data_IF_896476620883
#
_entry.id   IF_896476620883
#
_cell.length_a   1.000
_cell.length_b   1.000
_cell.length_c   1.000
_cell.angle_alpha   90.00
_cell.angle_beta   90.00
_cell.angle_gamma   90.00
#
_symmetry.space_group_name_H-M   'P 1'
#
loop_
_entity.id
_entity.type
_entity.pdbx_description
1 polymer ?
#
# COMPACT_ATOMS: atom_id res chain seq x y z
N UNK A 1 -4.05 8.75 10.87
CA UNK A 1 -2.88 9.00 10.48
C UNK A 1 -3.08 9.13 9.03
N UNK A 2 -3.16 9.98 7.61
CA UNK A 2 -2.64 9.85 6.63
C UNK A 2 -1.76 9.99 6.04
N UNK A 3 -2.00 9.16 5.12
CA UNK A 3 -0.77 8.54 4.06
C UNK A 3 -1.50 9.19 2.35
N UNK A 4 -0.39 9.90 2.39
CA UNK A 4 -0.39 10.74 0.36
C UNK A 4 0.13 9.61 0.01
N UNK A 5 -0.48 9.27 -1.27
CA UNK A 5 -0.31 8.46 -2.18
C UNK A 5 -0.31 8.76 -3.81
N UNK A 6 0.30 8.57 -4.42
CA UNK A 6 0.23 8.98 -5.99
C UNK A 6 0.12 7.30 -6.48
N UNK A 7 -1.32 7.33 -6.74
CA UNK A 7 -1.57 5.74 -7.53
C UNK A 7 -1.64 5.86 -9.11
N UNK A 8 -1.19 4.26 -9.59
CA UNK A 8 -0.59 4.18 -10.87
C UNK A 8 0.79 5.04 -11.51
N UNK A 9 0.81 5.28 -12.20
CA UNK A 9 2.03 5.12 -12.82
C UNK A 9 3.46 4.03 -12.78
N UNK A 10 4.85 4.30 -12.50
CA UNK A 10 5.83 4.02 -12.31
C UNK A 10 5.86 3.56 -10.94
N UNK A 11 5.17 4.19 -10.01
CA UNK A 11 5.04 3.97 -8.41
C UNK A 11 3.75 2.76 -7.81
N UNK A 12 3.09 2.33 -9.31
CA UNK A 12 1.77 1.75 -9.31
C UNK A 12 1.87 0.69 -10.62
N UNK A 13 2.68 0.16 -10.92
CA UNK A 13 2.66 -0.59 -12.08
C UNK A 13 2.03 -1.44 -12.10
N UNK A 14 1.35 -2.40 -11.20
CA UNK A 14 0.05 -3.29 -11.03
C UNK A 14 -1.36 -2.70 -10.76
N UNK A 15 -1.27 -1.45 -10.80
CA UNK A 15 -2.61 -0.64 -10.46
C UNK A 15 -3.86 -1.09 -12.08
N UNK A 16 -3.71 -1.20 -13.47
CA UNK A 16 -4.40 -1.77 -14.19
C UNK A 16 -4.51 -3.53 -14.16
N UNK A 17 -3.83 -4.02 -13.66
CA UNK A 17 -3.89 -5.45 -13.19
C UNK A 17 -4.50 -5.52 -11.82
N UNK A 18 -4.26 -5.07 -11.45
CA UNK A 18 -5.61 -5.14 -9.99
C UNK A 18 -7.04 -4.63 -10.39
N UNK A 19 -7.44 -3.68 -11.35
CA UNK A 19 -8.32 -3.04 -11.96
C UNK A 19 -9.19 -4.22 -12.50
N UNK A 20 -8.21 -4.87 -13.48
CA UNK A 20 -8.78 -5.91 -14.84
C UNK A 20 -9.27 -7.22 -13.65
N UNK A 21 -8.24 -7.43 -12.80
CA UNK A 21 -8.71 -8.82 -12.03
C UNK A 21 -10.12 -8.60 -11.57
N UNK A 22 -10.17 -7.06 -10.83
CA UNK A 22 -11.66 -6.98 -9.94
C UNK A 22 -12.72 -6.75 -10.72
N UNK A 23 -12.50 -6.42 -12.15
CA UNK A 23 -13.29 -5.62 -13.17
C UNK A 23 -14.11 -4.40 -12.79
N UNK A 24 -13.18 -3.57 -12.63
CA UNK A 24 -13.04 -2.52 -11.82
C UNK A 24 -12.19 -1.73 -12.87
N UNK A 25 -12.19 -0.41 -13.06
CA UNK A 25 -11.70 0.45 -13.49
C UNK A 25 -10.23 1.59 -12.92
N UNK A 26 -9.02 1.75 -13.03
CA UNK A 26 -8.11 1.79 -11.98
C UNK A 26 -8.83 3.13 -11.30
N UNK A 27 -9.43 4.13 -11.48
CA UNK A 27 -9.81 4.99 -10.58
C UNK A 27 -10.84 4.40 -9.67
N UNK A 28 -11.81 3.32 -10.31
CA UNK A 28 -12.62 2.97 -8.86
C UNK A 28 -11.98 2.14 -7.84
N UNK A 29 -10.41 1.48 -8.65
CA UNK A 29 -9.76 1.04 -7.68
C UNK A 29 -9.26 1.84 -6.58
N UNK A 30 -8.80 3.10 -6.76
CA UNK A 30 -8.14 4.55 -6.00
C UNK A 30 -9.41 4.78 -4.98
N UNK A 31 -10.45 4.91 -5.54
CA UNK A 31 -12.02 5.18 -5.01
C UNK A 31 -11.69 4.33 -3.80
N UNK A 32 -11.96 2.81 -4.23
CA UNK A 32 -12.93 2.08 -2.87
C UNK A 32 -11.43 2.42 -2.00
N UNK A 33 -9.79 1.71 -2.69
CA UNK A 33 -8.74 1.63 -1.57
C UNK A 33 -8.97 2.53 -0.53
N UNK A 34 -8.74 4.29 -1.15
CA UNK A 34 -8.48 5.16 -0.36
C UNK A 34 -10.07 5.60 0.96
N UNK A 35 -10.97 4.73 -0.36
CA UNK A 35 -12.50 5.47 0.91
C UNK A 35 -12.42 4.45 2.34
N UNK A 36 -11.84 3.45 2.70
CA UNK A 36 -11.22 3.15 4.37
C UNK A 36 -10.44 3.65 4.88
N UNK A 37 -10.81 4.05 6.12
CA UNK A 37 -10.18 3.72 7.49
C UNK A 37 -9.78 2.69 7.89
N UNK A 38 -8.43 2.25 7.42
CA UNK A 38 -8.03 0.90 8.09
C UNK A 38 -7.12 0.95 9.25
N UNK A 39 -7.04 -0.52 9.81
CA UNK A 39 -6.53 -0.22 11.26
C UNK A 39 -5.38 -0.71 11.08
N UNK A 40 -3.83 -0.40 11.90
CA UNK A 40 -2.86 -1.21 12.10
C UNK A 40 -3.33 -2.30 12.90
N UNK A 41 -3.12 -3.64 12.31
CA UNK A 41 -3.66 -4.76 13.05
C UNK A 41 -2.17 -5.30 13.77
N UNK A 42 -1.32 -5.11 12.98
CA UNK A 42 0.19 -5.76 13.58
C UNK A 42 1.44 -4.87 12.43
N UNK A 43 2.52 -4.62 13.36
CA UNK A 43 3.81 -4.24 12.16
C UNK A 43 4.32 -5.89 12.76
N UNK A 44 5.36 -5.86 11.54
CA UNK A 44 5.61 -7.39 11.27
C UNK A 44 6.67 -7.59 9.81
N UNK A 45 7.02 -8.61 9.18
CA UNK A 45 7.92 -8.74 8.31
C UNK A 45 8.97 -7.81 8.31
N UNK A 46 8.87 -6.56 8.55
CA UNK A 46 10.04 -5.41 8.79
C UNK A 46 9.96 -4.75 8.85
N UNK A 47 10.88 -3.62 10.00
CA UNK A 47 10.95 -2.53 11.11
C UNK A 47 9.44 -1.82 9.83
N UNK A 48 8.38 -1.34 11.21
CA UNK A 48 7.52 -0.77 10.52
C UNK A 48 6.98 -1.20 9.80
N UNK A 49 6.56 -2.25 9.21
CA UNK A 49 5.87 -2.45 7.92
C UNK A 49 4.42 -3.14 8.52
N UNK A 50 3.35 -2.35 8.12
CA UNK A 50 1.71 -2.38 8.72
C UNK A 50 1.35 -3.31 7.98
N UNK A 51 0.55 -4.12 8.49
CA UNK A 51 -0.22 -5.11 8.02
C UNK A 51 -1.92 -4.13 8.41
N UNK A 52 -2.40 -3.83 7.58
CA UNK A 52 -3.60 -3.03 7.78
C UNK A 52 -4.83 -3.81 7.38
N UNK A 53 -6.23 -3.80 7.92
CA UNK A 53 -7.42 -4.64 7.45
C UNK A 53 -8.29 -3.67 7.68
N UNK A 54 -9.10 -3.81 7.39
CA UNK A 54 -10.26 -4.79 6.05
C UNK A 54 -9.79 -3.98 5.02
N UNK A 55 -9.21 -4.71 4.15
CA UNK A 55 -9.21 -4.36 2.37
C UNK A 55 -10.70 -4.57 1.93
N UNK A 56 -11.69 -3.51 1.28
CA UNK A 56 -12.37 -4.31 0.94
C UNK A 56 -12.46 -5.81 0.01
N UNK A 57 -13.70 -6.39 -0.11
CA UNK A 57 -13.15 -7.90 -0.75
C UNK A 57 -13.22 -7.71 -2.24
N UNK A 58 -14.32 -6.57 -2.67
CA UNK A 58 -13.75 -5.84 -4.25
C UNK A 58 -12.17 -5.92 -4.91
N UNK A 59 -11.54 -5.80 -3.35
CA UNK A 59 -9.98 -5.70 -3.89
C UNK A 59 -8.82 -7.05 -3.94
N UNK A 60 -9.46 -7.76 -3.24
CA UNK A 60 -8.55 -9.04 -2.78
C UNK A 60 -8.29 -9.48 -4.19
N UNK A 61 -6.72 -9.78 -4.64
CA UNK A 61 -5.97 -9.83 -5.25
C UNK A 61 -4.69 -10.72 -4.89
N UNK A 62 -4.43 -11.86 -5.89
CA UNK A 62 -3.54 -12.46 -5.37
C UNK A 62 -2.39 -11.70 -5.66
N UNK A 63 -1.00 -12.47 -4.85
CA UNK A 63 -0.29 -11.64 -5.04
C UNK A 63 0.75 -12.31 -6.22
N UNK A 64 1.65 -11.79 -7.13
CA UNK A 64 2.43 -12.27 -8.30
C UNK A 64 2.75 -13.37 -8.22
N UNK A 65 2.82 -14.26 -9.27
CA UNK A 65 3.55 -15.61 -9.23
C UNK A 65 4.82 -15.35 -8.83
N UNK A 66 5.75 -14.53 -9.69
CA UNK A 66 6.95 -14.21 -9.18
C UNK A 66 7.26 -12.86 -8.56
N UNK A 67 7.57 -12.92 -7.71
CA UNK A 67 8.05 -11.98 -6.40
C UNK A 67 9.07 -10.79 -7.19
N UNK A 68 9.21 -9.81 -7.01
CA UNK A 68 10.00 -8.76 -7.63
C UNK A 68 11.60 -8.84 -6.72
N UNK A 69 12.28 -9.09 -7.55
CA UNK A 69 13.70 -8.59 -6.81
C UNK A 69 13.44 -7.34 -5.97
N UNK A 70 13.27 -6.54 -6.36
CA UNK A 70 13.01 -5.01 -5.57
C UNK A 70 11.88 -4.60 -5.54
N UNK A 71 11.28 -4.34 -4.70
CA UNK A 71 9.97 -3.19 -4.07
C UNK A 71 10.54 -2.22 -3.68
N UNK A 72 10.42 -0.95 -4.05
CA UNK A 72 11.15 0.49 -3.23
C UNK A 72 10.40 0.70 -2.28
N UNK A 73 11.29 1.60 -1.42
CA UNK A 73 10.67 1.43 0.11
C UNK A 73 9.15 3.14 -0.10
N UNK A 74 8.13 3.43 0.59
CA UNK A 74 7.36 4.16 -0.05
C UNK A 74 6.21 3.53 -0.75
N UNK A 75 6.80 1.97 -1.28
CA UNK A 75 5.56 1.32 -2.55
C UNK A 75 4.17 1.20 -1.73
N UNK A 76 3.04 0.80 -1.64
CA UNK A 76 1.96 0.60 -1.35
C UNK A 76 1.43 -0.54 -2.35
N UNK A 77 1.21 -1.41 -1.58
CA UNK A 77 0.23 -2.67 -2.82
C UNK A 77 -0.67 -3.18 -1.86
N UNK A 78 -0.87 -4.27 -2.54
CA UNK A 78 -2.17 -5.23 -2.08
C UNK A 78 -1.90 -7.15 -2.09
N UNK A 79 -2.07 -7.43 -1.19
CA UNK A 79 -1.63 -8.73 -1.04
C UNK A 79 -2.39 -9.79 -0.68
N UNK A 80 -3.78 -10.66 -1.24
CA UNK A 80 -4.62 -11.29 -1.38
C UNK A 80 -5.44 -10.19 -0.47
N UNK A 81 -6.24 -10.67 0.68
CA UNK A 81 -7.22 -9.16 1.76
C UNK A 81 -6.72 -8.57 2.39
N UNK A 82 -5.26 -8.02 2.33
CA UNK A 82 -4.10 -7.32 2.79
C UNK A 82 -4.07 -6.33 1.95
N UNK A 83 -3.87 -4.65 2.57
CA UNK A 83 -3.30 -4.07 2.01
C UNK A 83 -1.97 -3.22 2.96
N UNK A 84 -1.07 -2.18 2.35
CA UNK A 84 0.44 -2.22 3.06
C UNK A 84 1.02 -1.43 2.33
N UNK A 85 1.74 -0.54 3.33
CA UNK A 85 3.22 0.03 2.70
C UNK A 85 4.27 -0.48 3.20
N UNK A 86 5.27 0.08 2.11
CA UNK A 86 6.62 -1.23 2.30
C UNK A 86 7.63 -0.46 3.07
N UNK A 87 7.82 -0.03 4.18
CA UNK A 87 8.75 1.25 4.65
C UNK A 87 9.94 0.79 4.26
N UNK A 88 11.11 0.19 3.68
CA UNK A 88 12.01 -0.23 3.32
C UNK A 88 11.96 -0.67 1.87
N UNK A 89 13.26 -0.99 1.53
CA UNK A 89 13.35 -1.54 -0.11
C UNK A 89 13.58 -2.86 0.58
N UNK A 90 12.83 -3.57 -0.37
CA UNK A 90 12.49 -5.52 -0.63
C UNK A 90 12.38 -6.37 -1.59
N UNK A 91 12.59 -7.27 -2.02
CA UNK A 91 11.82 -8.45 -2.27
C UNK A 91 10.00 -8.23 -1.96
N UNK A 92 9.66 -8.39 -3.10
CA UNK A 92 8.13 -8.34 -2.72
C UNK A 92 6.97 -9.05 -3.76
N UNK A 93 6.42 -9.79 -3.57
CA UNK A 93 5.49 -10.41 -4.08
C UNK A 93 3.93 -9.43 -4.12
N UNK A 94 3.85 -8.57 -3.63
CA UNK A 94 2.68 -8.05 -3.36
C UNK A 94 2.06 -6.67 -4.97
N UNK A 95 1.01 -6.76 -5.37
CA UNK A 95 0.67 -5.78 -6.53
C UNK A 95 1.17 -4.74 -5.97
N UNK A 96 1.63 -4.05 -6.81
CA UNK A 96 2.18 -2.30 -6.33
C UNK A 96 1.28 -1.92 -6.92
N UNK A 97 -0.02 -0.68 -6.33
CA UNK A 97 -0.88 0.06 -6.66
C UNK A 97 -0.47 1.84 -7.07
N UNK A 98 0.42 2.00 -6.19
CA UNK A 98 0.86 3.32 -5.70
C UNK A 98 2.03 3.71 -5.47
N UNK A 99 2.38 4.61 -4.74
CA UNK A 99 3.60 4.84 -3.66
C UNK A 99 3.52 6.39 -2.84
N UNK A 100 4.25 6.21 -1.44
CA UNK A 100 4.16 7.41 -0.88
C UNK A 100 5.68 8.18 -0.34
N UNK A 101 5.69 9.56 -0.58
CA UNK A 101 6.98 10.04 -0.02
C UNK A 101 6.89 9.81 1.45
N UNK A 102 6.10 9.66 1.99
CA UNK A 102 6.20 9.21 3.31
C UNK A 102 7.26 8.16 3.87
N UNK A 103 8.17 8.71 5.07
CA UNK A 103 8.81 7.85 5.10
C UNK A 103 7.93 6.95 6.74
N UNK A 104 7.67 5.63 6.81
CA UNK A 104 7.14 5.01 7.75
C UNK A 104 8.91 4.89 8.59
N UNK A 105 9.67 4.40 8.44
CA UNK A 105 10.70 3.60 9.29
C UNK A 105 11.76 5.06 9.33
N UNK A 106 12.51 5.77 9.84
CA UNK A 106 13.53 6.26 9.60
C UNK A 106 14.16 6.26 11.06
N UNK A 107 15.49 5.55 11.47
CA UNK A 107 16.40 5.15 12.23
C UNK A 107 16.83 6.35 13.02
N UNK A 108 17.38 7.28 11.86
CA UNK A 108 17.46 9.03 12.52
C UNK A 108 16.51 9.67 13.59
N UNK A 109 15.06 9.27 13.53
CA UNK A 109 14.39 9.82 14.45
C UNK A 109 14.33 9.32 15.74
N UNK A 110 13.63 9.96 17.14
CA UNK A 110 13.45 9.73 17.90
C UNK A 110 12.71 8.83 18.02
N UNK A 111 11.32 8.57 17.51
CA UNK A 111 10.27 7.86 17.40
C UNK A 111 10.95 6.86 15.43
N UNK A 112 11.56 6.13 15.79
CA UNK A 112 12.12 5.40 14.41
C UNK A 112 10.57 4.73 13.30
N UNK A 113 9.67 4.30 14.54
CA UNK A 113 8.82 3.77 13.31
C UNK A 113 7.57 5.03 13.31
N UNK A 114 6.53 5.10 12.30
CA UNK A 114 5.91 6.04 12.16
C UNK A 114 4.68 5.69 12.77
N UNK A 115 4.09 4.10 12.20
CA UNK A 115 3.02 3.75 12.30
C UNK A 115 2.96 2.68 13.89
N UNK A 116 1.68 2.87 14.63
CA UNK A 116 1.80 1.35 15.53
C UNK A 116 0.66 0.84 15.48
N UNK A 117 0.78 -0.73 16.22
CA UNK A 117 -0.29 -1.01 16.26
C UNK A 117 -1.81 -0.31 17.01
N UNK A 118 -2.79 -0.32 16.34
CA UNK A 118 -3.97 0.48 16.56
C UNK A 118 -4.22 2.00 16.16
N UNK A 119 -3.33 1.78 15.53
CA UNK A 119 -3.56 3.43 14.60
C UNK A 119 -4.28 3.19 13.41
N UNK A 120 -5.21 4.11 13.34
CA UNK A 120 -6.34 4.78 12.42
C UNK A 120 -5.12 5.04 10.94
N UNK A 121 -5.06 4.61 9.66
CA UNK A 121 -4.38 5.05 8.40
C UNK A 121 -5.83 5.00 7.40
N UNK A 122 -5.71 6.25 7.01
CA UNK A 122 -5.99 6.87 5.46
C UNK A 122 -5.32 7.14 4.16
N UNK A 123 -5.56 6.18 2.88
CA UNK A 123 -4.65 6.82 2.36
C UNK A 123 -5.27 7.94 1.72
N UNK A 124 -4.51 9.05 0.91
CA UNK A 124 -4.80 10.06 0.53
C UNK A 124 -4.47 10.16 -1.07
N UNK A 125 -5.23 9.73 -2.19
CA UNK A 125 -4.52 10.40 -3.50
C UNK A 125 -4.47 11.75 -3.79
N UNK A 126 -2.86 11.43 -4.52
CA UNK A 126 -2.50 12.85 -5.19
C UNK A 126 -2.69 13.23 -6.21
N UNK A 127 -2.59 14.23 -7.15
CA UNK A 127 -3.37 14.53 -8.12
C UNK A 127 -2.17 14.29 -9.28
N UNK A 128 -0.71 13.91 -8.86
CA UNK A 128 0.43 13.07 -9.71
C UNK A 128 0.30 12.21 -10.15
N UNK A 129 -1.16 11.20 -9.82
CA UNK A 129 -1.72 10.26 -9.80
C UNK A 129 -2.76 9.66 -10.52
N UNK A 130 -3.46 8.45 -10.70
CA UNK A 130 -4.98 8.25 -10.55
C UNK A 130 -5.38 8.80 -9.74
N UNK A 131 -6.49 9.45 -9.88
CA UNK A 131 -7.64 10.11 -8.83
C UNK A 131 -8.97 10.21 -9.31
#
# INVERSE_FOLDING_TARGET
IEIPVVYGGAGGPDLAVVAAHCGLSEKQVVELHSSVEYVVWFLGFQPGFPYLGSLPEQLHTPRRAEPRLLVPAGSVGIGGPQTGVYPLATPGGWQLIGHTSLSLFDPARDEPILLRPGDSVRFVPQKEGVC
#
